data_IF_507033054740
#
_entry.id   IF_507033054740
#
_cell.length_a   1.000
_cell.length_b   1.000
_cell.length_c   1.000
_cell.angle_alpha   90.00
_cell.angle_beta   90.00
_cell.angle_gamma   90.00
#
_symmetry.space_group_name_H-M   'P 1'
#
loop_
_entity.id
_entity.type
_entity.pdbx_description
1 polymer ?
#
# COMPACT_ATOMS: atom_id res chain seq x y z
N UNK A 1 1.52 -18.31 14.16
CA UNK A 1 1.79 -16.90 14.58
C UNK A 1 0.63 -16.76 13.98
N UNK A 2 0.87 -15.18 14.97
CA UNK A 2 -0.52 -14.18 14.77
C UNK A 2 -0.89 -13.82 13.27
N UNK A 3 -1.81 -13.89 12.72
CA UNK A 3 -2.28 -13.34 11.75
C UNK A 3 -2.23 -11.84 11.52
N UNK A 4 -1.91 -11.12 10.60
CA UNK A 4 -1.80 -9.73 10.14
C UNK A 4 -2.97 -8.96 9.88
N UNK A 5 -3.60 -8.36 10.72
CA UNK A 5 -4.62 -7.39 10.80
C UNK A 5 -4.74 -6.09 9.90
N UNK A 6 -5.42 -5.55 9.32
CA UNK A 6 -6.07 -4.66 8.41
C UNK A 6 -6.34 -3.50 9.45
N UNK A 7 -7.53 -4.07 10.07
CA UNK A 7 -8.08 -3.11 11.11
C UNK A 7 -9.02 -4.23 12.18
N UNK A 8 -9.07 -3.58 13.12
CA UNK A 8 -9.57 -3.79 14.61
C UNK A 8 -10.82 -4.66 14.44
N UNK A 9 -11.51 -5.73 15.27
CA UNK A 9 -12.42 -6.62 15.34
C UNK A 9 -12.87 -7.24 16.71
N UNK A 10 -14.08 -7.25 16.82
CA UNK A 10 -14.95 -7.32 17.93
C UNK A 10 -14.75 -9.36 18.66
N UNK A 11 -13.62 -9.31 19.39
CA UNK A 11 -13.01 -10.25 19.65
C UNK A 11 -13.96 -11.15 20.66
N UNK A 12 -15.08 -10.65 21.05
CA UNK A 12 -16.30 -10.71 21.71
C UNK A 12 -17.16 -11.90 20.89
N UNK A 13 -16.74 -11.10 19.75
CA UNK A 13 -18.03 -12.08 18.88
C UNK A 13 -17.11 -13.04 17.84
N UNK A 14 -15.73 -12.65 17.93
CA UNK A 14 -15.00 -13.72 16.73
C UNK A 14 -13.57 -13.98 17.27
N UNK A 15 -13.56 -15.16 18.06
CA UNK A 15 -12.60 -16.06 18.44
C UNK A 15 -11.36 -15.98 17.83
N UNK A 16 -11.13 -16.07 16.79
CA UNK A 16 -10.55 -15.62 15.41
C UNK A 16 -10.42 -14.54 14.58
N UNK A 17 -9.56 -13.53 13.99
CA UNK A 17 -9.62 -13.00 13.34
C UNK A 17 -10.51 -13.49 11.77
N UNK A 18 -11.95 -12.44 11.45
CA UNK A 18 -12.75 -12.71 10.31
C UNK A 18 -11.50 -12.07 9.41
N UNK A 19 -12.55 -12.72 8.24
CA UNK A 19 -10.94 -12.74 6.75
C UNK A 19 -11.34 -10.58 6.69
N UNK A 20 -12.43 -9.96 7.29
CA UNK A 20 -12.67 -8.77 6.61
C UNK A 20 -11.74 -8.18 7.31
N UNK A 21 -11.07 -8.72 8.89
CA UNK A 21 -9.79 -8.04 9.50
C UNK A 21 -8.49 -8.58 9.14
N UNK A 22 -8.06 -9.13 7.91
CA UNK A 22 -7.01 -9.70 7.65
C UNK A 22 -6.80 -8.92 6.73
N UNK A 23 -5.40 -8.55 6.54
CA UNK A 23 -4.57 -7.79 6.22
C UNK A 23 -4.75 -8.22 4.55
N UNK A 24 -4.34 -9.36 4.39
CA UNK A 24 -4.10 -9.99 3.23
C UNK A 24 -5.46 -9.74 2.61
N UNK A 25 -6.68 -10.31 3.22
CA UNK A 25 -7.71 -10.78 2.54
C UNK A 25 -7.96 -8.88 2.11
N UNK A 26 -7.81 -8.06 3.03
CA UNK A 26 -8.47 -6.47 2.02
C UNK A 26 -7.60 -5.98 1.25
N UNK A 27 -5.94 -6.15 1.41
CA UNK A 27 -5.22 -5.93 -0.10
C UNK A 27 -5.87 -6.73 -1.43
N UNK A 28 -5.84 -8.03 -0.96
CA UNK A 28 -6.59 -8.54 -2.60
C UNK A 28 -8.19 -8.17 -2.81
N UNK A 29 -9.00 -7.36 -1.93
CA UNK A 29 -10.32 -6.87 -2.04
C UNK A 29 -9.80 -5.25 -2.65
N UNK A 30 -8.88 -4.35 -2.37
CA UNK A 30 -8.27 -3.24 -2.58
C UNK A 30 -7.77 -3.19 -4.32
N UNK A 31 -6.72 -4.87 -4.61
CA UNK A 31 -6.53 -4.94 -5.53
C UNK A 31 -7.37 -5.20 -6.90
N UNK A 32 -8.29 -6.52 -6.14
CA UNK A 32 -9.23 -6.74 -7.44
C UNK A 32 -10.65 -5.20 -7.48
N UNK A 33 -10.87 -4.76 -6.64
CA UNK A 33 -11.73 -3.74 -6.68
C UNK A 33 -11.12 -2.35 -8.16
N UNK A 34 -9.54 -1.96 -7.86
CA UNK A 34 -8.55 -1.36 -8.81
C UNK A 34 -8.65 -2.27 -10.28
N UNK A 35 -8.64 -3.20 -10.44
CA UNK A 35 -8.72 -3.60 -11.32
C UNK A 35 -10.03 -3.62 -12.03
N UNK A 36 -11.00 -4.07 -11.11
CA UNK A 36 -12.69 -4.21 -11.52
C UNK A 36 -12.97 -2.10 -12.38
N UNK A 37 -12.54 -1.62 -11.39
CA UNK A 37 -12.88 -0.50 -11.73
C UNK A 37 -12.19 0.64 -12.92
N UNK A 38 -10.80 -0.06 -13.01
CA UNK A 38 -10.13 0.02 -14.94
C UNK A 38 -10.94 -0.67 -15.99
N UNK A 39 -11.26 -1.67 -15.89
CA UNK A 39 -12.10 -2.47 -16.74
C UNK A 39 -13.15 -1.60 -16.79
N UNK A 40 -14.13 -1.66 -16.02
CA UNK A 40 -15.17 -0.44 -16.04
C UNK A 40 -15.59 0.66 -16.53
N UNK A 41 -14.63 1.08 -15.85
CA UNK A 41 -14.78 2.56 -15.93
C UNK A 41 -13.71 3.93 -16.56
N UNK A 42 -12.52 2.46 -16.96
CA UNK A 42 -11.02 3.43 -17.08
C UNK A 42 -11.06 4.00 -18.49
N UNK A 43 -11.69 3.51 -19.88
CA UNK A 43 -12.18 3.99 -20.88
C UNK A 43 -13.25 5.11 -20.94
N UNK A 44 -14.15 5.54 -20.40
CA UNK A 44 -14.74 6.65 -20.32
C UNK A 44 -14.06 7.53 -19.28
N UNK A 45 -13.35 7.12 -18.11
CA UNK A 45 -12.67 8.06 -17.53
C UNK A 45 -11.22 8.77 -18.36
N UNK A 46 -10.62 7.86 -19.03
CA UNK A 46 -9.62 8.40 -19.93
C UNK A 46 -9.37 9.51 -20.65
N UNK A 47 -11.15 8.77 -21.64
CA UNK A 47 -11.76 9.61 -22.31
C UNK A 47 -12.22 11.18 -21.89
N UNK A 48 -12.84 10.91 -20.58
CA UNK A 48 -12.90 12.37 -19.95
C UNK A 48 -12.17 13.20 -19.28
N UNK A 49 -10.84 12.74 -19.09
CA UNK A 49 -9.84 13.42 -18.78
C UNK A 49 -8.48 13.70 -20.13
N UNK A 50 -9.21 13.48 -21.31
CA UNK A 50 -8.27 14.16 -22.86
C UNK A 50 -7.21 12.94 -22.78
N UNK A 51 -7.04 11.57 -22.25
CA UNK A 51 -5.95 11.11 -22.17
C UNK A 51 -6.24 9.73 -23.49
N UNK A 52 -5.37 8.75 -24.02
CA UNK A 52 -5.18 8.37 -25.18
C UNK A 52 -6.01 6.57 -24.17
N UNK A 53 -6.78 6.57 -24.84
CA UNK A 53 -7.06 5.03 -24.45
C UNK A 53 -6.08 3.49 -24.62
N UNK A 54 -5.15 3.92 -25.23
CA UNK A 54 -3.93 3.44 -25.17
C UNK A 54 -3.46 3.61 -23.77
N UNK A 55 -3.42 4.06 -23.30
CA UNK A 55 -3.15 3.88 -21.36
C UNK A 55 -3.63 3.08 -20.34
N UNK A 56 -5.54 2.36 -21.28
CA UNK A 56 -6.11 1.60 -20.63
C UNK A 56 -5.52 0.27 -19.82
N UNK A 57 -4.29 -0.72 -20.45
CA UNK A 57 -3.38 -1.85 -19.74
C UNK A 57 -2.42 -1.08 -18.35
N UNK A 58 -1.93 0.16 -18.69
CA UNK A 58 -1.15 0.81 -17.91
C UNK A 58 -1.86 1.35 -16.48
N UNK A 59 -3.31 2.08 -17.10
CA UNK A 59 -4.20 2.18 -15.86
C UNK A 59 -4.38 1.28 -14.97
N UNK A 60 -4.83 -0.14 -15.67
CA UNK A 60 -5.18 -1.12 -15.35
C UNK A 60 -3.96 -1.53 -13.97
N UNK A 61 -2.98 -1.65 -14.47
CA UNK A 61 -1.64 -2.38 -13.93
C UNK A 61 -1.23 -1.42 -12.73
N UNK A 62 -1.35 -0.13 -12.96
CA UNK A 62 -1.26 0.78 -11.95
C UNK A 62 -2.24 0.35 -10.76
N UNK A 63 -2.93 0.56 -10.89
CA UNK A 63 -4.34 0.53 -9.82
C UNK A 63 -4.33 -0.88 -9.01
N UNK A 64 -4.02 -2.13 -9.76
CA UNK A 64 -3.55 -3.68 -9.36
C UNK A 64 -2.52 -3.44 -7.96
N UNK A 65 -1.07 -2.73 -8.64
CA UNK A 65 -0.24 -2.01 -7.97
C UNK A 65 -0.38 -1.35 -7.05
N UNK A 66 -1.19 -0.57 -7.31
CA UNK A 66 -1.74 0.77 -5.90
C UNK A 66 -2.22 0.20 -4.99
N UNK A 67 -3.37 -0.82 -5.48
CA UNK A 67 -4.25 -1.75 -4.43
C UNK A 67 -3.32 -2.63 -3.40
N UNK A 68 -2.35 -3.59 -3.97
CA UNK A 68 -1.67 -4.07 -3.18
C UNK A 68 -0.76 -2.98 -2.28
N UNK A 69 -0.38 -1.63 -2.60
CA UNK A 69 0.93 -1.13 -1.62
C UNK A 69 0.35 -0.63 -0.63
N UNK A 70 -1.16 0.13 -1.20
CA UNK A 70 -1.35 1.38 0.12
C UNK A 70 -1.15 1.14 1.56
N UNK A 71 -1.67 -0.48 1.67
CA UNK A 71 -1.71 -1.10 3.05
C UNK A 71 -0.68 -1.86 3.31
N UNK A 72 0.09 -2.15 2.53
CA UNK A 72 1.34 -3.28 3.06
C UNK A 72 2.12 -2.87 3.79
N UNK A 73 2.40 -1.05 4.10
CA UNK A 73 2.85 -1.14 5.36
C UNK A 73 2.13 -1.48 7.05
N UNK A 74 0.97 -1.77 6.58
CA UNK A 74 0.07 -2.07 8.04
C UNK A 74 1.09 -3.55 8.53
N UNK A 75 1.95 -3.68 7.74
CA UNK A 75 2.77 -5.35 8.48
C UNK A 75 4.06 -4.61 9.34
N UNK A 76 3.56 -3.74 10.01
CA UNK A 76 4.27 -3.21 11.31
C UNK A 76 3.58 -3.43 12.62
N UNK A 77 4.81 -3.22 13.61
CA UNK A 77 4.77 -3.82 14.91
C UNK A 77 3.45 -3.12 15.71
N UNK A 78 3.65 -1.54 15.39
CA UNK A 78 2.99 -0.03 16.09
C UNK A 78 1.40 -0.78 15.13
N UNK A 79 1.18 -0.87 14.42
CA UNK A 79 0.27 -0.70 13.75
C UNK A 79 -0.81 -2.04 13.97
N UNK A 80 0.06 -2.92 14.05
CA UNK A 80 -0.03 -4.52 14.67
C UNK A 80 -0.72 -4.09 16.25
N UNK A 81 0.15 -3.47 16.65
CA UNK A 81 -0.20 -3.16 18.16
C UNK A 81 -1.39 -2.51 18.41
N UNK A 82 -1.72 -1.64 17.63
CA UNK A 82 -2.59 -0.24 17.46
C UNK A 82 -4.16 -1.12 17.40
N UNK A 83 -4.51 -1.93 16.62
CA UNK A 83 -5.13 -2.84 15.91
C UNK A 83 -5.79 -3.70 16.79
N UNK A 84 -5.05 -4.59 17.47
CA UNK A 84 -5.17 -5.32 18.35
C UNK A 84 -5.55 -5.99 19.94
N UNK A 85 -4.66 -4.17 20.19
CA UNK A 85 -4.88 -4.78 21.79
C UNK A 85 -4.28 -3.33 22.44
N UNK A 86 -4.21 -1.58 21.99
CA UNK A 86 -3.39 -0.82 22.27
C UNK A 86 -3.99 0.44 21.48
N UNK A 87 -5.13 0.82 20.84
CA UNK A 87 -5.21 1.64 20.18
C UNK A 87 -4.89 3.13 20.06
N UNK A 88 -4.27 3.18 21.43
CA UNK A 88 -3.46 4.76 22.21
C UNK A 88 -2.09 4.58 21.55
N UNK A 89 -1.54 3.62 20.71
CA UNK A 89 0.03 3.23 20.49
C UNK A 89 0.15 4.41 19.32
N UNK A 90 1.28 5.22 19.61
CA UNK A 90 1.69 6.26 18.41
C UNK A 90 2.31 5.57 17.79
N UNK A 91 2.55 5.65 16.52
CA UNK A 91 2.95 5.25 15.33
C UNK A 91 4.13 5.84 15.14
N UNK A 92 5.43 5.65 15.14
CA UNK A 92 6.49 6.05 14.74
C UNK A 92 6.16 6.93 12.84
N UNK A 93 6.09 5.92 12.17
CA UNK A 93 5.50 6.50 10.93
C UNK A 93 4.41 5.98 10.44
N UNK A 94 3.54 6.92 9.37
CA UNK A 94 2.25 6.01 9.24
C UNK A 94 2.55 4.80 7.74
N UNK A 95 1.41 4.03 8.45
CA UNK A 95 1.65 2.74 7.49
C UNK A 95 1.56 3.09 5.97
N UNK A 96 1.13 4.38 5.01
CA UNK A 96 1.04 4.30 3.79
C UNK A 96 2.94 5.02 3.41
N UNK A 97 3.37 5.66 4.72
CA UNK A 97 5.26 5.81 4.46
C UNK A 97 5.61 5.08 4.72
N UNK A 98 5.27 3.90 5.17
CA UNK A 98 6.51 2.62 5.14
C UNK A 98 6.27 1.49 3.82
N UNK A 99 4.90 1.61 3.48
CA UNK A 99 4.65 0.83 2.18
C UNK A 99 5.81 1.74 1.00
N UNK A 100 5.53 3.05 1.00
CA UNK A 100 6.50 4.13 0.36
C UNK A 100 8.24 3.75 0.48
N UNK A 101 8.63 3.36 1.36
CA UNK A 101 9.85 3.40 1.95
C UNK A 101 9.81 1.76 1.60
N UNK A 102 8.72 0.92 1.31
CA UNK A 102 8.89 -0.33 1.21
C UNK A 102 9.42 -0.64 -0.57
N UNK A 103 8.49 0.17 -1.51
CA UNK A 103 8.40 -0.31 -3.03
C UNK A 103 9.66 1.10 -3.02
N UNK A 104 10.06 2.40 -2.24
CA UNK A 104 11.00 3.01 -3.17
C UNK A 104 12.48 3.03 -3.01
N UNK A 105 13.17 2.42 -1.36
CA UNK A 105 14.28 2.28 -0.57
C UNK A 105 14.66 0.89 -0.25
N UNK A 106 14.00 0.12 -0.44
CA UNK A 106 14.49 -1.29 -0.37
C UNK A 106 14.60 -1.63 -1.51
N UNK A 107 16.23 -2.05 -1.63
CA UNK A 107 16.51 -2.44 -3.35
C UNK A 107 16.05 -4.27 -3.42
N UNK A 108 15.79 -4.73 -3.03
CA UNK A 108 14.86 -6.10 -3.18
C UNK A 108 13.50 -5.86 -3.62
N UNK A 109 12.77 -4.91 -3.31
CA UNK A 109 11.89 -4.75 -3.98
C UNK A 109 11.52 -3.29 -4.86
N UNK A 110 12.44 -3.18 -5.01
CA UNK A 110 12.67 -1.96 -6.39
C UNK A 110 12.95 -3.01 -7.80
N UNK A 111 13.90 -3.89 -7.29
CA UNK A 111 14.68 -5.02 -8.29
C UNK A 111 13.14 -5.53 -8.61
N UNK A 112 12.54 -6.48 -7.69
CA UNK A 112 11.57 -7.19 -8.33
C UNK A 112 10.20 -6.28 -8.84
N UNK A 113 9.99 -4.99 -8.54
CA UNK A 113 8.91 -4.32 -9.17
C UNK A 113 9.76 -3.69 -10.75
N UNK A 114 10.94 -3.08 -10.80
CA UNK A 114 11.60 -2.66 -11.95
C UNK A 114 10.96 -3.58 -13.69
N UNK A 115 10.21 -4.71 -13.35
CA UNK A 115 9.09 -5.02 -14.84
C UNK A 115 8.51 -4.26 -15.32
N UNK A 116 7.99 -3.76 -14.43
CA UNK A 116 6.75 -2.94 -14.57
C UNK A 116 7.01 -1.69 -15.07
N UNK A 117 8.15 -1.24 -15.23
CA UNK A 117 8.33 0.12 -15.25
C UNK A 117 8.37 1.37 -14.42
N UNK A 118 9.23 2.03 -14.30
CA UNK A 118 9.29 3.25 -13.51
C UNK A 118 8.04 4.07 -13.60
N UNK A 119 7.65 4.28 -14.36
CA UNK A 119 6.47 4.97 -14.33
C UNK A 119 5.26 4.60 -13.90
N UNK A 120 5.24 3.29 -14.10
CA UNK A 120 3.90 2.24 -13.40
C UNK A 120 4.41 2.47 -12.02
N UNK A 121 5.20 2.05 -11.94
CA UNK A 121 5.79 1.63 -10.44
C UNK A 121 5.64 3.24 -9.41
N UNK A 122 6.18 4.01 -9.67
CA UNK A 122 6.05 5.45 -8.98
C UNK A 122 4.88 6.05 -8.94
N UNK A 123 3.47 6.28 -10.55
CA UNK A 123 2.65 6.38 -10.34
C UNK A 123 1.13 5.31 -9.19
N UNK A 124 2.16 4.44 -9.26
CA UNK A 124 1.27 3.66 -8.21
C UNK A 124 1.67 3.71 -7.07
N UNK A 125 2.72 3.82 -6.63
CA UNK A 125 3.57 4.34 -5.32
C UNK A 125 2.80 5.94 -4.93
N UNK A 126 2.52 6.99 -5.83
CA UNK A 126 1.69 8.11 -5.21
C UNK A 126 0.50 7.85 -5.02
N UNK A 127 -0.19 7.35 -6.11
CA UNK A 127 -1.51 6.45 -5.39
C UNK A 127 -1.90 5.80 -3.65
N UNK A 128 -0.60 4.87 -3.86
CA UNK A 128 -0.75 4.54 -2.41
C UNK A 128 -0.34 4.96 -1.26
N UNK A 129 0.40 6.12 -0.98
CA UNK A 129 1.21 6.95 -0.38
C UNK A 129 0.03 8.26 -0.19
N UNK A 130 -0.51 8.75 -1.12
CA UNK A 130 -1.55 9.52 -0.92
C UNK A 130 -3.04 9.18 -0.83
N UNK A 131 -2.99 7.98 -0.61
CA UNK A 131 -4.35 7.28 -0.57
C UNK A 131 -5.37 7.53 0.81
N UNK A 132 -4.50 8.45 1.69
CA UNK A 132 -5.20 8.91 3.37
C UNK A 132 -4.66 10.44 2.76
N UNK A 133 -5.93 11.52 2.84
CA UNK A 133 -5.87 13.25 2.51
C UNK A 133 -5.12 13.58 3.24
N UNK A 134 -4.06 12.58 4.42
CA UNK A 134 -3.20 13.80 4.98
C UNK A 134 -1.61 13.59 5.02
N UNK A 135 -1.06 13.47 4.25
CA UNK A 135 0.08 12.24 3.56
C UNK A 135 1.35 13.95 3.67
N UNK A 136 0.94 15.10 3.14
CA UNK A 136 1.40 16.03 3.24
C UNK A 136 1.83 16.83 4.71
N UNK A 137 0.33 16.90 5.63
CA UNK A 137 0.76 17.14 7.27
C UNK A 137 1.11 16.34 8.03
N UNK A 138 1.54 14.93 7.70
CA UNK A 138 1.78 13.78 9.02
C UNK A 138 2.84 12.82 8.53
N UNK A 139 4.06 13.35 7.58
CA UNK A 139 4.70 12.50 6.86
C UNK A 139 6.07 12.27 7.82
N UNK A 140 5.78 13.17 8.39
CA UNK A 140 7.53 13.70 9.77
C UNK A 140 6.88 12.64 10.86
N UNK A 141 8.42 11.76 11.37
CA UNK A 141 8.18 10.87 11.94
C UNK A 141 7.71 11.18 13.64
N UNK A 142 7.01 10.54 13.55
CA UNK A 142 6.22 11.37 15.32
C UNK A 142 7.43 10.71 16.48
N UNK A 143 7.24 11.21 17.77
CA UNK A 143 8.20 10.69 19.11
C UNK A 143 7.33 9.22 19.81
N UNK A 144 7.10 8.15 18.87
CA UNK A 144 7.23 6.88 19.16
C UNK A 144 8.06 6.38 20.63
N UNK A 145 7.92 5.90 21.80
CA UNK A 145 8.77 5.39 22.45
C UNK A 145 9.60 4.20 22.18
N UNK A 146 9.16 3.61 21.08
CA UNK A 146 10.16 2.66 20.70
C UNK A 146 10.26 2.71 19.16
N UNK A 147 11.70 1.84 18.58
CA UNK A 147 11.66 1.72 17.31
C UNK A 147 10.80 0.79 16.64
N UNK A 148 10.10 0.96 15.25
CA UNK A 148 9.35 0.47 14.61
C UNK A 148 9.43 -1.13 14.61
N UNK A 149 9.30 -2.27 13.81
CA UNK A 149 9.39 -3.54 13.28
C UNK A 149 8.44 -3.83 11.69
N UNK A 150 9.20 -3.23 10.93
CA UNK A 150 8.04 -3.96 9.63
C UNK A 150 8.58 -5.72 9.38
N UNK A 151 7.36 -6.34 9.45
CA UNK A 151 7.26 -7.55 9.47
C UNK A 151 7.26 -8.75 8.14
N UNK A 152 8.57 -8.29 7.57
CA UNK A 152 9.32 -8.86 6.61
C UNK A 152 9.28 -10.53 6.21
N UNK A 153 9.55 -10.76 7.43
CA UNK A 153 9.79 -12.16 7.24
C UNK A 153 8.33 -13.27 7.90
N UNK A 154 7.31 -12.07 7.76
CA UNK A 154 6.09 -12.78 8.10
C UNK A 154 5.46 -14.18 7.21
N UNK A 155 4.49 -14.92 7.50
CA UNK A 155 4.04 -15.60 6.87
C UNK A 155 2.94 -14.71 5.70
N UNK A 156 2.16 -14.22 6.05
CA UNK A 156 1.38 -13.44 5.59
C UNK A 156 1.66 -12.11 5.11
N UNK A 157 2.66 -11.61 4.99
CA UNK A 157 3.37 -10.90 3.96
C UNK A 157 4.53 -11.33 2.98
N UNK A 158 4.51 -12.60 3.53
CA UNK A 158 4.98 -13.26 1.94
C UNK A 158 3.82 -14.02 1.68
N UNK A 159 2.47 -14.26 1.37
CA UNK A 159 1.51 -14.53 0.95
C UNK A 159 1.32 -13.13 0.10
N UNK A 160 1.02 -11.89 0.98
CA UNK A 160 0.61 -10.56 0.07
C UNK A 160 1.49 -10.99 -1.32
N UNK A 161 2.53 -10.71 -1.53
CA UNK A 161 3.79 -10.66 -1.81
C UNK A 161 3.60 -11.70 -3.32
N UNK A 162 4.00 -13.45 -2.82
CA UNK A 162 3.30 -13.84 -4.01
C UNK A 162 1.97 -13.93 -4.99
N UNK A 163 0.81 -13.19 -3.91
CA UNK A 163 -0.80 -13.01 -4.93
C UNK A 163 -0.33 -12.01 -5.63
N UNK A 164 0.58 -10.40 -5.27
CA UNK A 164 0.86 -9.48 -5.92
C UNK A 164 1.39 -10.31 -7.08
N UNK A 165 2.41 -10.69 -7.38
CA UNK A 165 3.51 -11.46 -8.09
C UNK A 165 2.46 -12.16 -9.46
N UNK A 166 1.26 -12.65 -9.09
CA UNK A 166 0.35 -13.57 -9.97
C UNK A 166 -0.13 -12.70 -10.55
N UNK A 167 -0.38 -11.43 -9.76
CA UNK A 167 -1.48 -10.68 -10.35
C UNK A 167 -0.76 -9.64 -11.50
N UNK A 168 0.46 -9.29 -11.32
CA UNK A 168 0.89 -8.00 -11.85
C UNK A 168 1.91 -9.03 -12.88
N UNK A 169 2.01 -10.08 -12.94
CA UNK A 169 2.44 -11.18 -13.89
C UNK A 169 4.20 -10.96 -13.21
N UNK A 170 4.31 -10.62 -11.96
CA UNK A 170 5.81 -10.63 -11.69
C UNK A 170 6.71 -12.21 -11.69
N UNK A 171 7.95 -12.33 -11.65
CA UNK A 171 8.64 -13.26 -11.42
C UNK A 171 8.70 -13.59 -9.79
N UNK A 172 9.57 -14.46 -8.86
CA UNK A 172 9.55 -14.10 -7.73
C UNK A 172 9.73 -13.35 -6.87
N UNK A 173 8.78 -13.09 -5.91
CA UNK A 173 8.84 -12.31 -4.69
C UNK A 173 10.85 -12.44 -3.98
N UNK A 174 10.92 -11.27 -3.53
CA UNK A 174 12.05 -11.32 -2.72
C UNK A 174 11.44 -11.96 -1.15
N UNK A 175 12.55 -12.78 -0.71
CA UNK A 175 12.40 -13.67 0.76
C UNK A 175 13.18 -13.22 1.94
N UNK A 176 12.41 -12.37 2.74
CA UNK A 176 12.91 -12.01 3.69
C UNK A 176 13.19 -12.61 4.83
N UNK A 177 14.51 -12.73 5.04
CA UNK A 177 14.92 -14.18 6.28
C UNK A 177 14.74 -13.00 7.64
N UNK A 178 14.78 -11.72 7.74
CA UNK A 178 14.94 -10.69 9.19
C UNK A 178 13.68 -9.71 8.30
N UNK A 179 13.03 -9.50 9.50
CA UNK A 179 12.39 -8.27 10.17
C UNK A 179 12.89 -6.92 9.92
N UNK A 180 12.84 -5.93 9.28
CA UNK A 180 12.84 -4.45 9.29
C UNK A 180 13.14 -3.37 10.43
N UNK A 181 14.00 -3.12 11.01
CA UNK A 181 14.14 -1.95 12.30
C UNK A 181 13.93 -0.87 11.70
N UNK A 182 12.83 -0.24 11.64
CA UNK A 182 13.18 1.66 11.63
C UNK A 182 13.10 2.25 12.64
N UNK A 183 14.07 2.34 13.23
CA UNK A 183 14.49 3.43 14.88
C UNK A 183 14.29 5.04 14.39
N UNK A 184 13.92 5.96 15.28
CA UNK A 184 14.13 7.31 14.67
C UNK A 184 14.66 8.49 13.71
N UNK A 185 16.08 8.12 14.09
CA UNK A 185 17.23 8.12 13.11
C UNK A 185 18.13 7.03 13.48
N UNK A 186 18.96 7.39 12.32
CA UNK A 186 20.60 6.71 11.94
C UNK A 186 21.31 6.24 13.46
N UNK A 187 21.04 7.63 14.16
CA UNK A 187 21.75 6.83 15.66
C UNK A 187 21.44 6.37 16.62
N UNK A 188 20.26 6.17 16.36
CA UNK A 188 19.76 4.77 17.18
C UNK A 188 19.80 3.58 16.68
N UNK A 189 19.59 2.24 17.18
CA UNK A 189 19.69 0.92 16.51
C UNK A 189 18.72 0.52 16.22
N UNK A 190 18.84 -0.12 14.64
CA UNK A 190 18.12 0.06 13.86
C UNK A 190 18.43 -0.02 12.38
N UNK A 191 18.17 -0.89 11.78
CA UNK A 191 18.41 -1.16 10.03
C UNK A 191 18.31 0.16 9.54
N UNK A 192 17.09 0.77 9.73
CA UNK A 192 17.00 2.72 8.94
C UNK A 192 16.21 3.48 10.11
N UNK A 193 16.71 4.59 9.53
CA UNK A 193 16.29 6.04 10.33
C UNK A 193 15.44 6.63 9.68
N UNK A 194 13.63 7.01 10.97
CA UNK A 194 13.02 7.54 10.06
C UNK A 194 12.85 8.75 9.52
N UNK A 195 14.01 9.79 10.20
CA UNK A 195 14.16 10.66 9.59
C UNK A 195 14.51 11.07 8.54
N UNK A 196 15.83 10.13 8.06
CA UNK A 196 16.75 10.03 6.87
C UNK A 196 15.32 8.81 5.66
N UNK A 197 14.78 8.36 5.91
CA UNK A 197 14.24 7.49 4.79
C UNK A 197 12.97 8.67 4.58
N UNK A 198 12.25 9.47 5.47
CA UNK A 198 11.36 10.35 5.31
C UNK A 198 12.04 11.18 4.45
N UNK A 199 13.02 12.08 4.38
CA UNK A 199 14.05 12.59 3.58
C UNK A 199 14.49 12.41 2.44
N UNK A 200 14.46 11.15 2.29
CA UNK A 200 15.04 10.45 0.87
C UNK A 200 13.90 10.35 0.30
N UNK A 201 12.62 9.93 0.72
CA UNK A 201 11.31 9.58 -0.01
C UNK A 201 10.77 10.97 -0.25
N UNK A 202 10.95 12.07 0.59
CA UNK A 202 10.19 12.83 0.11
C UNK A 202 11.58 13.58 -1.53
N UNK A 203 12.77 13.82 -0.95
CA UNK A 203 13.34 14.40 -2.13
C UNK A 203 13.49 13.28 -3.35
N UNK A 204 13.07 11.98 -3.42
CA UNK A 204 13.00 11.35 -4.54
C UNK A 204 11.16 12.15 -4.97
N UNK A 205 10.52 12.06 -4.40
CA UNK A 205 9.03 12.51 -5.05
C UNK A 205 9.36 14.27 -5.35
N UNK A 206 10.15 14.86 -5.25
CA UNK A 206 10.52 16.12 -5.65
C UNK A 206 11.03 16.10 -6.71
N UNK A 207 12.18 15.33 -6.86
CA UNK A 207 12.86 15.31 -7.98
C UNK A 207 11.94 14.71 -9.25
N UNK A 208 11.53 13.57 -8.51
CA UNK A 208 10.20 13.06 -9.94
C UNK A 208 8.96 13.88 -9.86
N UNK A 209 8.87 15.09 -9.94
CA UNK A 209 7.95 15.96 -9.99
C UNK A 209 7.71 16.38 -11.33
N UNK A 210 9.60 16.76 -11.55
CA UNK A 210 9.89 17.30 -12.53
C UNK A 210 9.41 16.71 -13.88
N UNK A 211 9.26 15.12 -13.86
CA UNK A 211 8.79 13.76 -14.76
C UNK A 211 7.41 14.01 -14.94
N UNK A 212 6.55 15.11 -13.89
CA UNK A 212 5.23 15.06 -14.30
C UNK A 212 4.64 16.51 -14.63
N UNK A 213 5.63 17.58 -15.32
CA UNK A 213 5.43 18.80 -16.19
C UNK A 213 4.17 18.69 -16.99
N UNK A 214 4.52 17.48 -17.81
CA UNK A 214 2.70 17.23 -18.63
C UNK A 214 1.74 17.66 -18.59
N UNK A 215 0.68 17.78 -18.78
CA UNK A 215 -1.09 17.98 -18.12
C UNK A 215 -1.55 16.60 -18.37
N UNK A 216 -1.08 15.96 -19.21
CA UNK A 216 -1.48 14.40 -19.27
C UNK A 216 -0.83 13.27 -18.46
N UNK A 217 0.35 13.63 -18.18
CA UNK A 217 1.20 12.59 -16.76
C UNK A 217 0.20 13.37 -15.53
N UNK A 218 0.26 14.82 -15.26
CA UNK A 218 -0.97 15.09 -13.53
C UNK A 218 -2.39 14.26 -13.35
N UNK A 219 -2.51 14.27 -14.86
CA UNK A 219 -4.48 14.08 -15.49
C UNK A 219 -4.27 12.63 -15.01
N UNK A 220 -3.59 11.74 -15.27
CA UNK A 220 -3.39 10.06 -15.10
C UNK A 220 -2.57 10.02 -13.89
N UNK A 221 -1.97 10.49 -13.40
CA UNK A 221 -1.78 10.65 -11.68
C UNK A 221 -2.85 10.90 -10.99
N UNK A 222 -3.91 11.72 -10.79
CA UNK A 222 -4.74 12.40 -10.48
C UNK A 222 -6.33 11.22 -10.63
N UNK A 223 -5.94 9.96 -11.77
CA UNK A 223 -7.08 9.54 -11.71
C UNK A 223 -6.75 8.35 -10.98
N UNK A 224 -5.29 7.73 -11.16
CA UNK A 224 -4.88 6.97 -10.58
C UNK A 224 -5.24 6.86 -8.90
N UNK A 225 -5.15 8.12 -8.51
CA UNK A 225 -5.13 8.36 -6.79
C UNK A 225 -7.18 8.28 -6.46
N UNK A 226 -7.13 8.57 -7.59
CA UNK A 226 -9.09 9.01 -7.61
C UNK A 226 -9.81 7.60 -7.22
N UNK A 227 -9.31 6.67 -8.46
CA UNK A 227 -9.90 5.47 -8.57
C UNK A 227 -8.80 4.53 -7.66
N UNK A 228 -7.58 4.85 -6.83
CA UNK A 228 -7.04 3.76 -6.11
C UNK A 228 -7.49 4.57 -4.82
N UNK A 229 -8.39 5.14 -4.50
CA UNK A 229 -9.32 5.49 -3.04
C UNK A 229 -10.48 4.58 -3.18
N UNK A 230 -10.81 5.12 -4.28
CA UNK A 230 -12.15 4.69 -4.37
C UNK A 230 -12.28 2.98 -4.43
N UNK A 231 -10.77 2.37 -4.72
CA UNK A 231 -11.48 0.77 -4.92
C UNK A 231 -10.74 0.61 -3.32
N UNK A 232 -10.21 1.33 -2.72
CA UNK A 232 -10.20 1.24 -0.80
C UNK A 232 -11.93 1.02 -0.10
N UNK A 233 -12.10 2.24 -0.67
CA UNK A 233 -13.43 2.62 -0.49
C UNK A 233 -14.73 1.15 -0.13
N UNK A 234 -14.30 0.71 -1.74
CA UNK A 234 -15.05 -0.30 -2.64
C UNK A 234 -14.96 -1.76 -1.41
N UNK A 235 -14.05 -1.94 -1.43
CA UNK A 235 -13.18 -3.34 -0.70
C UNK A 235 -13.46 -2.99 1.04
N UNK A 236 -13.33 -1.99 1.85
CA UNK A 236 -13.94 -1.72 3.26
C UNK A 236 -15.45 -1.99 2.95
N UNK A 237 -16.13 -1.43 1.86
CA UNK A 237 -17.35 -1.80 2.32
C UNK A 237 -17.96 -2.81 1.73
N UNK A 238 -17.35 -3.93 1.01
CA UNK A 238 -17.88 -5.64 0.75
C UNK A 238 -17.80 -6.20 1.80
N UNK A 239 -16.37 -5.49 2.81
CA UNK A 239 -16.01 -6.02 4.41
C UNK A 239 -17.30 -6.04 5.47
N UNK A 240 -18.27 -5.16 5.30
CA UNK A 240 -18.98 -4.89 6.44
C UNK A 240 -20.50 -5.30 5.58
N UNK A 241 -20.83 -6.04 4.43
CA UNK A 241 -22.13 -6.71 3.90
C UNK A 241 -21.95 -7.86 4.57
N UNK A 242 -23.43 -7.93 5.60
CA UNK A 242 -23.68 -8.81 6.08
C UNK A 242 -23.67 -10.79 5.19
N UNK A 243 -22.72 -11.58 5.85
CA UNK A 243 -22.38 -12.77 5.45
C UNK A 243 -23.82 -13.87 4.66
N UNK A 244 -24.59 -13.38 3.91
CA UNK A 244 -26.31 -13.97 3.33
C UNK A 244 -25.51 -13.59 1.29
N UNK A 245 -24.95 -13.40 0.85
CA UNK A 245 -24.52 -12.76 -0.30
C UNK A 245 -23.77 -14.40 -0.99
N UNK A 246 -24.81 -15.07 -1.73
CA UNK A 246 -24.83 -16.27 -2.20
C UNK A 246 -23.55 -16.68 -3.47
N UNK A 247 -23.53 -14.84 -3.89
CA UNK A 247 -22.62 -14.60 -5.34
C UNK A 247 -21.00 -14.94 -5.07
N UNK A 248 -20.82 -15.14 -3.75
CA UNK A 248 -19.28 -15.80 -3.91
C UNK A 248 -18.85 -17.18 -3.74
N UNK A 249 -18.69 -17.43 -5.01
CA UNK A 249 -18.66 -18.81 -5.56
C UNK A 249 -17.50 -18.90 -6.92
#
# INVERSE_FOLDING_TARGET
MKRLLAKSFQKDKFPSPPDYALLLQHSRDVAQAGRTLARTVGAPLLAACGLPQELLPALETTLILCGWLQDLGKANSHFQTMVSSAPEVIQLLRHETVSGILAKLVPEFQDWLAPLGNETVHVAVWGAVGHHRKFDEETSPKQAPQAMTVLLSHPDFNSILQEMAQDLGLGQPPSFQKDLVISRSLKEKGDLGALEVCQELTTLFEDEEEAFASAARRQFVALVKALGTAADVAASAIDLAPNNDPLRM
#
